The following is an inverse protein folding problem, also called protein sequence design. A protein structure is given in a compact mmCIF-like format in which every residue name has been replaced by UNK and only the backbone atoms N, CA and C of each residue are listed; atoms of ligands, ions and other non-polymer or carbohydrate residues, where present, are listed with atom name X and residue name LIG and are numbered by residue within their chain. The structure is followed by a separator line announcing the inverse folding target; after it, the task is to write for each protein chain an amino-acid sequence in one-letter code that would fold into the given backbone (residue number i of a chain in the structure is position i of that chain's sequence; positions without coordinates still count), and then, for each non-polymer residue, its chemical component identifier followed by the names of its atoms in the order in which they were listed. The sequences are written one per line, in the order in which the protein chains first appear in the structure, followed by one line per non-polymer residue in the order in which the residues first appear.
data_IF_516397405575
#
_entry.id   IF_516397405575
#
_cell.length_a   1.000
_cell.length_b   1.000
_cell.length_c   1.000
_cell.angle_alpha   90.00
_cell.angle_beta   90.00
_cell.angle_gamma   90.00
#
_symmetry.space_group_name_H-M   'P 1'
#
loop_
_entity.id
_entity.type
_entity.pdbx_description
1 polymer ?
#
# COMPACT_ATOMS: atom_id res chain seq x y z
N UNK A 1 -3.05 28.78 -4.18
CA UNK A 1 -1.75 28.19 -3.88
C UNK A 1 -1.51 26.68 -4.56
N UNK A 2 -0.50 27.13 -5.52
CA UNK A 2 -0.58 26.04 -6.75
C UNK A 2 0.19 24.95 -6.06
N UNK A 3 -0.19 24.27 -5.87
CA UNK A 3 0.64 22.47 -5.63
C UNK A 3 1.79 22.35 -6.20
N UNK A 4 3.06 22.55 -5.69
CA UNK A 4 3.94 21.99 -6.12
C UNK A 4 4.25 20.84 -5.88
N UNK A 5 4.52 19.71 -7.28
CA UNK A 5 4.48 18.39 -7.36
C UNK A 5 5.83 17.97 -6.36
N UNK A 6 5.13 16.61 -6.00
CA UNK A 6 6.35 15.78 -4.99
C UNK A 6 6.83 14.64 -5.51
N UNK A 7 8.17 14.42 -5.97
CA UNK A 7 8.80 13.05 -6.33
C UNK A 7 8.75 11.92 -5.41
N UNK A 8 7.59 11.09 -5.41
CA UNK A 8 7.46 9.74 -5.14
C UNK A 8 8.27 8.95 -5.54
N UNK A 9 9.05 7.77 -4.75
CA UNK A 9 10.10 6.72 -5.68
C UNK A 9 9.06 5.58 -5.00
N UNK A 10 9.02 4.90 -6.21
CA UNK A 10 7.90 3.76 -5.97
C UNK A 10 9.48 2.46 -6.52
N UNK A 11 9.37 1.46 -5.72
CA UNK A 11 10.38 0.27 -5.67
C UNK A 11 9.39 -1.00 -5.42
N UNK A 12 9.20 -1.76 -6.55
CA UNK A 12 9.05 -2.97 -6.66
C UNK A 12 9.84 -4.16 -6.04
N UNK A 13 9.17 -4.40 -5.33
CA UNK A 13 9.63 -5.41 -3.96
C UNK A 13 10.08 -6.87 -5.02
N UNK A 14 9.06 -7.26 -5.61
CA UNK A 14 8.89 -8.08 -6.51
C UNK A 14 9.27 -8.31 -7.68
N UNK A 15 9.85 -7.16 -8.21
CA UNK A 15 9.33 -6.41 -9.84
C UNK A 15 8.33 -6.72 -10.12
N UNK A 16 7.15 -6.66 -9.88
CA UNK A 16 5.61 -6.66 -10.64
C UNK A 16 5.46 -6.00 -10.59
N UNK A 17 4.38 -4.90 -10.97
CA UNK A 17 3.97 -3.51 -10.44
C UNK A 17 2.68 -4.41 -10.00
N UNK A 18 2.00 -5.48 -9.78
CA UNK A 18 0.98 -6.40 -9.13
C UNK A 18 1.21 -6.85 -7.66
N UNK A 19 2.78 -6.92 -6.93
CA UNK A 19 3.06 -7.35 -6.19
C UNK A 19 3.53 -6.08 -5.30
N UNK A 20 4.25 -6.39 -4.25
CA UNK A 20 4.57 -5.86 -3.19
C UNK A 20 5.08 -4.08 -3.47
N UNK A 21 4.56 -3.31 -3.65
CA UNK A 21 6.02 -1.90 -3.31
C UNK A 21 5.40 -1.03 -2.41
N UNK A 22 7.00 -0.69 -2.24
CA UNK A 22 7.34 0.44 -1.26
C UNK A 22 7.56 1.91 -1.93
N UNK A 23 7.11 2.83 -1.35
CA UNK A 23 6.48 3.55 -1.69
C UNK A 23 7.45 5.04 -0.97
N UNK A 24 8.70 5.42 -1.05
CA UNK A 24 8.81 6.26 -0.25
C UNK A 24 8.19 8.32 -1.00
N UNK A 25 8.57 9.38 -0.33
CA UNK A 25 8.58 10.39 -1.13
C UNK A 25 10.30 11.29 -0.33
N UNK A 26 9.96 11.75 -1.48
CA UNK A 26 11.63 12.83 -0.57
C UNK A 26 11.59 14.09 0.17
N UNK A 27 12.29 13.25 1.21
CA UNK A 27 12.12 14.25 2.47
C UNK A 27 11.56 14.03 3.26
N UNK A 28 10.96 12.66 3.56
CA UNK A 28 9.78 12.37 4.55
C UNK A 28 10.32 11.05 5.07
N UNK A 29 9.80 11.08 6.15
CA UNK A 29 10.91 9.29 6.90
C UNK A 29 9.80 8.57 6.79
N UNK A 30 8.43 9.22 6.24
CA UNK A 30 7.56 7.38 6.31
C UNK A 30 7.67 7.04 5.27
N UNK A 31 7.37 5.78 5.53
CA UNK A 31 7.28 4.51 4.17
C UNK A 31 5.69 4.43 4.31
N UNK A 32 5.18 4.03 2.84
CA UNK A 32 3.91 3.78 2.48
C UNK A 32 4.21 2.29 1.79
N UNK A 33 3.32 0.89 2.31
CA UNK A 33 4.04 -0.19 1.59
C UNK A 33 2.22 -0.44 0.69
N UNK A 34 2.39 -0.58 -0.56
CA UNK A 34 1.28 -1.61 -1.39
C UNK A 34 1.37 -2.56 -1.16
N UNK A 35 0.15 -3.87 -0.05
CA UNK A 35 0.67 -5.04 -0.59
C UNK A 35 -1.06 -5.90 -0.90
N UNK A 36 -0.93 -6.53 -1.78
CA UNK A 36 -1.84 -7.23 -2.22
C UNK A 36 -2.05 -8.40 -0.97
N UNK A 37 -4.13 -8.48 -1.02
CA UNK A 37 -4.39 -9.76 0.03
C UNK A 37 -3.56 -10.63 -0.47
N UNK A 38 -3.17 -10.91 -1.04
CA UNK A 38 -2.47 -12.73 -1.51
C UNK A 38 -0.99 -12.90 -0.92
N UNK A 39 -0.21 -11.80 -0.89
CA UNK A 39 0.82 -11.73 -0.25
C UNK A 39 0.82 -10.82 1.25
N UNK A 40 0.02 -10.60 1.91
CA UNK A 40 -0.34 -10.24 2.85
C UNK A 40 0.39 -10.99 4.20
N UNK A 41 0.49 -12.33 3.89
CA UNK A 41 0.47 -13.79 4.61
C UNK A 41 2.37 -13.77 4.66
N UNK A 42 2.58 -13.44 3.38
CA UNK A 42 4.12 -13.31 3.52
C UNK A 42 4.45 -12.39 3.58
N UNK A 43 4.19 -10.85 4.18
CA UNK A 43 4.41 -10.11 5.09
C UNK A 43 4.33 -9.78 6.53
N UNK A 44 3.77 -10.94 6.91
CA UNK A 44 4.04 -10.92 8.20
C UNK A 44 4.73 -10.99 9.58
N UNK A 45 6.06 -11.47 8.32
CA UNK A 45 7.21 -12.16 9.36
C UNK A 45 8.19 -10.73 9.51
N UNK A 46 7.45 -9.56 8.30
CA UNK A 46 8.80 -8.74 8.47
C UNK A 46 8.84 -7.66 9.21
N UNK A 47 10.23 -7.52 9.98
CA UNK A 47 10.22 -6.24 11.00
C UNK A 47 9.65 -5.21 10.68
N UNK A 48 9.56 -4.47 9.14
CA UNK A 48 9.08 -3.57 8.78
C UNK A 48 7.92 -3.21 8.81
N UNK A 49 6.84 -4.45 8.80
CA UNK A 49 5.31 -4.28 9.14
C UNK A 49 5.04 -4.22 10.80
N UNK A 50 5.75 -4.57 11.42
CA UNK A 50 5.84 -4.76 12.89
C UNK A 50 5.91 -3.39 13.37
N UNK A 51 6.37 -1.93 12.82
CA UNK A 51 6.22 -0.85 13.56
C UNK A 51 4.59 -0.35 13.13
N UNK A 52 4.77 0.32 14.52
CA UNK A 52 3.44 1.33 14.13
C UNK A 52 2.91 1.74 12.77
N UNK A 53 2.04 1.84 12.26
CA UNK A 53 1.22 2.91 11.05
C UNK A 53 -0.27 2.36 10.56
N UNK A 54 -0.51 3.04 10.25
CA UNK A 54 -2.17 3.15 9.53
C UNK A 54 -2.26 1.87 8.27
N UNK A 55 -3.19 0.96 8.22
CA UNK A 55 -3.41 0.52 7.43
C UNK A 55 -4.71 0.17 6.68
N UNK A 56 -4.66 1.16 5.46
CA UNK A 56 -6.13 1.16 4.78
C UNK A 56 -6.37 0.21 3.82
N UNK A 57 -8.06 -0.58 4.24
CA UNK A 57 -8.58 -1.80 3.40
C UNK A 57 -9.61 -0.80 2.58
N UNK A 58 -9.17 -1.26 1.26
CA UNK A 58 -10.23 -0.48 0.59
C UNK A 58 -10.77 -1.71 -0.16
N UNK A 59 -12.24 -1.83 0.10
CA UNK A 59 -13.01 -3.05 -0.52
C UNK A 59 -14.51 -2.14 -1.32
N UNK A 60 -14.91 -2.68 -2.24
CA UNK A 60 -16.19 -2.20 -2.72
C UNK A 60 -17.14 -3.02 -1.70
N UNK A 61 -18.07 -2.66 -0.67
CA UNK A 61 -19.30 -3.19 -1.24
C UNK A 61 -20.37 -3.27 -1.35
N UNK A 62 -19.99 -4.50 -2.32
CA UNK A 62 -20.97 -4.82 -2.81
C UNK A 62 -22.85 -5.10 -2.24
N UNK A 63 -23.17 -3.87 -1.65
CA UNK A 63 -24.58 -4.23 -1.31
C UNK A 63 -25.50 -4.35 -2.45
N UNK A 64 -25.63 -5.53 -3.37
CA UNK A 64 -26.11 -6.23 -4.31
C UNK A 64 -27.51 -6.46 -3.86
N UNK A 65 -28.26 -5.30 -3.57
CA UNK A 65 -29.64 -5.65 -3.33
C UNK A 65 -30.31 -6.83 -4.79
N UNK A 66 -30.49 -7.78 -4.80
CA UNK A 66 -30.54 -8.79 -5.59
C UNK A 66 -32.27 -8.70 -5.19
N UNK A 67 -33.46 -8.17 -5.41
CA UNK A 67 -34.51 -8.28 -5.59
C UNK A 67 -35.02 -8.65 -6.63
N UNK A 68 -36.30 -10.02 -5.85
CA UNK A 68 -36.37 -10.72 -6.88
C UNK A 68 -37.99 -10.33 -7.32
#
# INVERSE_FOLDING_TARGET
MAKRGKSINLFLMDGTPNGRIKCTLANWTGVAYKIPRTELDKCKGREDLSQSGVYFLFGTCKCQSQNV
#
